data_IF_616774540452
#
_entry.id   IF_616774540452
#
_cell.length_a   1.000
_cell.length_b   1.000
_cell.length_c   1.000
_cell.angle_alpha   90.00
_cell.angle_beta   90.00
_cell.angle_gamma   90.00
#
_symmetry.space_group_name_H-M   'P 1'
#
loop_
_entity.id
_entity.type
_entity.pdbx_description
1 polymer ?
#
# COMPACT_ATOMS: atom_id res chain seq x y z
N UNK A 1 -25.67 -6.37 18.95
CA UNK A 1 -26.49 -5.82 19.67
C UNK A 1 -27.31 -4.70 19.14
N UNK A 2 -28.78 -4.72 19.46
CA UNK A 2 -29.47 -3.33 18.69
C UNK A 2 -28.43 -1.98 19.55
N UNK A 3 -28.49 -1.39 18.28
CA UNK A 3 -27.79 0.32 19.12
C UNK A 3 -29.22 0.96 19.71
N UNK A 4 -28.90 0.70 21.41
CA UNK A 4 -29.93 1.41 21.89
C UNK A 4 -29.52 3.24 22.28
N UNK A 5 -30.40 3.84 21.54
CA UNK A 5 -30.13 4.97 21.73
C UNK A 5 -29.89 5.59 22.88
N UNK A 6 -28.99 6.01 23.29
CA UNK A 6 -29.16 6.58 25.20
C UNK A 6 -29.13 8.48 24.47
N UNK A 7 -30.25 9.48 25.50
CA UNK A 7 -29.84 10.73 25.49
C UNK A 7 -29.17 11.11 26.05
N UNK A 8 -27.93 11.80 25.54
CA UNK A 8 -26.83 12.42 26.02
C UNK A 8 -27.71 14.48 25.59
N UNK A 9 -28.20 14.42 27.07
CA UNK A 9 -28.56 15.97 27.23
C UNK A 9 -27.86 16.82 28.71
N UNK A 10 -27.88 18.05 28.22
CA UNK A 10 -27.13 18.81 28.93
C UNK A 10 -25.80 18.06 29.83
N UNK A 11 -24.99 17.81 29.10
CA UNK A 11 -23.49 17.80 29.56
C UNK A 11 -23.16 19.33 30.00
N UNK A 12 -22.86 19.80 30.99
CA UNK A 12 -22.33 21.01 31.49
C UNK A 12 -20.53 20.99 30.93
N UNK A 13 -19.93 19.77 31.33
CA UNK A 13 -18.93 19.51 31.19
C UNK A 13 -18.65 18.24 29.89
N UNK A 14 -17.44 18.96 29.00
CA UNK A 14 -17.22 17.60 28.02
C UNK A 14 -16.00 16.59 28.82
N UNK A 15 -15.22 16.32 28.14
CA UNK A 15 -13.64 15.33 28.75
C UNK A 15 -12.76 16.55 29.44
N UNK A 16 -12.14 16.40 30.47
CA UNK A 16 -11.76 16.93 31.75
C UNK A 16 -10.28 16.30 31.64
N UNK A 17 -9.05 16.18 31.37
CA UNK A 17 -8.29 15.33 31.44
C UNK A 17 -7.32 16.04 32.52
N UNK A 18 -7.89 17.54 33.47
CA UNK A 18 -6.56 18.45 33.96
C UNK A 18 -6.82 17.45 35.35
N UNK A 19 -8.04 16.79 35.88
CA UNK A 19 -8.58 16.57 37.11
C UNK A 19 -8.27 15.19 37.31
N UNK A 20 -7.87 14.65 38.23
CA UNK A 20 -7.55 12.84 38.60
C UNK A 20 -9.48 12.58 38.44
N UNK A 21 -9.99 11.72 38.40
CA UNK A 21 -11.05 10.30 38.19
C UNK A 21 -11.98 10.92 39.30
N UNK A 22 -11.42 11.03 40.64
CA UNK A 22 -12.25 11.67 41.57
C UNK A 22 -12.79 12.90 41.99
N UNK A 23 -12.37 13.84 41.20
CA UNK A 23 -12.49 15.47 41.23
C UNK A 23 -13.16 15.60 40.18
N UNK A 24 -13.37 14.55 38.91
CA UNK A 24 -14.28 15.09 37.69
C UNK A 24 -15.61 15.03 38.66
N UNK A 25 -16.54 16.13 37.68
CA UNK A 25 -17.79 16.12 38.58
C UNK A 25 -18.93 14.77 37.46
N UNK A 26 -19.70 14.85 38.53
CA UNK A 26 -20.60 13.34 37.87
C UNK A 26 -20.89 13.34 36.51
N UNK A 27 -20.99 14.89 35.23
CA UNK A 27 -21.53 14.73 34.54
C UNK A 27 -20.13 14.23 33.06
N UNK A 28 -19.09 14.75 33.58
CA UNK A 28 -17.96 14.15 32.75
C UNK A 28 -17.14 12.99 32.96
N UNK A 29 -16.48 13.24 31.18
CA UNK A 29 -16.44 11.76 30.73
C UNK A 29 -14.87 11.44 31.03
N UNK A 30 -14.42 10.48 32.09
CA UNK A 30 -13.20 10.01 32.40
C UNK A 30 -12.39 9.58 30.67
N UNK A 31 -12.99 8.76 29.75
CA UNK A 31 -12.08 8.27 28.87
C UNK A 31 -13.29 8.52 28.04
N UNK A 32 -12.66 9.39 26.48
CA UNK A 32 -13.82 9.08 25.61
C UNK A 32 -13.21 8.24 24.22
N UNK A 33 -13.52 7.24 23.92
CA UNK A 33 -13.06 6.31 22.84
C UNK A 33 -13.61 6.61 21.49
N UNK A 34 -12.61 7.12 20.13
CA UNK A 34 -13.72 7.01 19.06
C UNK A 34 -14.27 8.19 19.09
N UNK A 35 -14.12 9.55 19.66
CA UNK A 35 -15.15 10.78 19.29
C UNK A 35 -14.67 11.69 20.31
N UNK A 36 -14.53 12.93 19.73
CA UNK A 36 -13.82 14.00 20.25
C UNK A 36 -15.04 15.32 20.71
N UNK A 37 -14.71 16.26 21.12
CA UNK A 37 -15.91 17.41 21.61
C UNK A 37 -15.19 18.66 20.20
N UNK A 38 -16.63 18.68 19.26
CA UNK A 38 -16.01 20.07 18.61
C UNK A 38 -17.72 21.19 18.76
N UNK A 39 -17.17 22.27 19.50
CA UNK A 39 -18.26 23.14 19.60
C UNK A 39 -19.27 22.57 20.93
N UNK A 40 -18.94 22.01 21.49
CA UNK A 40 -19.86 21.31 22.96
C UNK A 40 -20.47 20.32 21.99
N UNK A 41 -20.55 20.10 21.39
CA UNK A 41 -21.09 18.46 20.77
C UNK A 41 -20.06 17.17 20.56
N UNK A 42 -20.64 16.39 21.44
CA UNK A 42 -19.93 15.35 20.84
C UNK A 42 -19.69 14.41 19.41
N UNK A 43 -19.26 14.51 18.73
CA UNK A 43 -18.93 13.98 17.41
C UNK A 43 -18.05 13.27 17.32
N UNK A 44 -18.46 11.81 16.77
CA UNK A 44 -17.75 10.35 16.69
C UNK A 44 -16.31 11.02 16.11
N UNK A 45 -15.25 10.42 16.05
CA UNK A 45 -14.00 10.31 15.47
C UNK A 45 -14.36 9.86 13.92
N UNK A 46 -13.95 11.36 13.23
CA UNK A 46 -13.82 10.53 11.36
C UNK A 46 -12.62 10.01 11.47
N UNK A 47 -12.28 8.58 11.42
CA UNK A 47 -11.08 7.95 11.97
C UNK A 47 -11.76 6.58 12.54
N UNK A 48 -11.59 5.42 11.64
CA UNK A 48 -11.76 4.32 12.20
C UNK A 48 -10.50 3.89 13.50
N UNK A 49 -11.29 3.40 14.63
CA UNK A 49 -10.14 2.29 15.43
C UNK A 49 -9.23 1.43 14.96
N UNK A 50 -10.03 0.58 13.82
CA UNK A 50 -9.62 -0.53 12.66
C UNK A 50 -8.08 0.12 11.84
N UNK A 51 -8.64 1.25 11.93
CA UNK A 51 -7.28 1.79 10.59
C UNK A 51 -5.79 1.94 11.90
N UNK A 52 -5.80 2.28 12.78
CA UNK A 52 -5.02 1.88 13.88
C UNK A 52 -3.74 0.78 14.66
N UNK A 53 -4.49 -0.01 13.84
CA UNK A 53 -4.19 -1.59 13.90
C UNK A 53 -4.08 -2.09 12.84
N UNK A 54 -2.90 -2.25 11.75
CA UNK A 54 -3.62 -3.53 10.32
C UNK A 54 -2.82 -4.46 11.31
N UNK A 55 -3.27 -5.34 11.09
CA UNK A 55 -2.72 -6.96 11.49
C UNK A 55 -1.73 -7.45 10.30
N UNK A 56 -0.13 -7.62 10.56
CA UNK A 56 0.86 -7.91 9.73
C UNK A 56 0.88 -9.03 9.55
N UNK A 57 0.91 -10.37 8.37
CA UNK A 57 1.06 -11.42 8.04
C UNK A 57 2.54 -11.37 7.87
N UNK A 58 3.44 -12.20 8.40
CA UNK A 58 4.59 -12.44 7.51
C UNK A 58 4.23 -13.45 6.71
N UNK A 59 4.52 -13.01 5.37
CA UNK A 59 4.11 -13.88 4.01
C UNK A 59 5.15 -14.56 3.84
N UNK A 60 6.17 -15.10 4.45
CA UNK A 60 6.79 -16.25 4.41
C UNK A 60 6.46 -17.36 5.41
N UNK A 61 5.90 -16.80 6.64
CA UNK A 61 5.89 -17.76 7.89
C UNK A 61 3.98 -17.94 7.33
N UNK A 62 3.42 -17.28 7.44
CA UNK A 62 1.65 -16.82 7.72
C UNK A 62 1.71 -16.34 9.17
N UNK A 63 2.18 -15.95 10.10
CA UNK A 63 2.09 -16.01 11.51
C UNK A 63 1.93 -14.32 11.60
N UNK A 64 0.63 -14.85 11.88
CA UNK A 64 0.15 -12.97 12.32
C UNK A 64 0.55 -12.34 13.44
N UNK A 65 1.58 -11.22 13.26
CA UNK A 65 1.99 -10.36 14.37
C UNK A 65 1.00 -8.96 14.15
N UNK A 66 0.60 -8.73 15.76
CA UNK A 66 0.14 -7.26 15.38
C UNK A 66 2.06 -6.50 15.82
N UNK A 67 1.81 -5.96 14.24
CA UNK A 67 2.77 -4.66 14.38
C UNK A 67 1.84 -3.20 14.29
N UNK A 68 2.05 -2.30 15.09
CA UNK A 68 1.19 -1.05 15.25
C UNK A 68 2.31 -0.07 14.56
N UNK A 69 2.19 -0.25 13.05
CA UNK A 69 2.66 0.73 12.32
C UNK A 69 1.77 1.91 11.91
N UNK A 70 2.01 2.93 12.06
CA UNK A 70 1.65 4.40 11.42
C UNK A 70 0.56 4.25 10.23
N UNK A 71 -0.30 4.58 10.11
CA UNK A 71 -1.68 4.91 8.27
C UNK A 71 -0.44 5.73 8.18
N UNK A 72 0.28 5.43 7.04
CA UNK A 72 0.79 6.33 6.21
C UNK A 72 -0.01 6.67 4.90
N UNK A 73 -1.41 6.45 4.69
CA UNK A 73 -1.97 6.38 3.52
C UNK A 73 -3.22 6.01 3.43
N UNK A 74 -4.65 6.41 2.82
CA UNK A 74 -5.82 5.85 3.16
C UNK A 74 -6.67 6.24 1.62
N UNK A 75 -6.48 5.99 0.22
CA UNK A 75 -7.00 5.93 -0.64
C UNK A 75 -7.88 5.09 -1.19
N UNK A 76 -8.86 4.83 -2.55
CA UNK A 76 -9.13 4.51 -2.77
C UNK A 76 -8.42 3.84 -4.26
N UNK A 77 -8.66 2.58 -4.59
CA UNK A 77 -8.54 1.87 -6.13
C UNK A 77 -9.78 2.29 -6.79
N UNK A 78 -9.40 2.32 -7.92
CA UNK A 78 -10.54 2.83 -8.83
C UNK A 78 -10.87 1.52 -9.96
N UNK A 79 -11.42 0.51 -9.84
CA UNK A 79 -11.88 -0.96 -11.21
C UNK A 79 -12.85 -0.64 -11.84
N UNK A 80 -13.06 -0.06 -13.18
CA UNK A 80 -14.44 0.29 -13.12
C UNK A 80 -15.45 1.32 -12.96
N UNK A 81 -16.43 0.26 -12.12
CA UNK A 81 -17.85 0.90 -11.49
C UNK A 81 -17.26 0.58 -9.71
N UNK A 82 -16.30 -0.26 -9.38
CA UNK A 82 -16.00 -0.84 -8.12
C UNK A 82 -14.91 0.02 -7.59
N UNK A 83 -14.77 0.57 -6.35
CA UNK A 83 -14.17 1.78 -4.93
C UNK A 83 -13.51 0.67 -4.11
N UNK A 84 -12.90 0.74 -4.07
CA UNK A 84 -11.91 -0.59 -3.30
C UNK A 84 -10.85 0.15 -2.45
N UNK A 85 -10.84 0.54 -0.75
CA UNK A 85 -10.35 1.41 0.25
C UNK A 85 -9.46 0.67 0.30
N UNK A 86 -8.03 1.08 -0.27
CA UNK A 86 -6.26 0.91 -0.14
C UNK A 86 -5.75 1.49 1.14
N UNK A 87 -4.82 0.69 1.95
CA UNK A 87 -4.50 1.59 3.48
C UNK A 87 -3.05 1.19 2.58
N UNK A 88 -2.30 1.87 3.73
CA UNK A 88 -0.39 1.69 3.83
C UNK A 88 -0.13 2.37 4.91
N UNK A 89 0.05 1.21 5.15
CA UNK A 89 1.11 1.35 6.58
C UNK A 89 2.79 2.03 6.31
N UNK A 90 3.74 1.69 7.34
CA UNK A 90 5.33 2.01 6.79
C UNK A 90 6.04 0.90 5.58
N UNK A 91 5.51 0.19 5.97
CA UNK A 91 5.94 -1.44 4.91
C UNK A 91 5.23 -1.65 3.52
N UNK A 92 4.13 -1.52 4.04
CA UNK A 92 2.68 -2.36 3.16
C UNK A 92 1.66 -1.61 2.86
N UNK A 93 0.99 -2.66 1.96
CA UNK A 93 -0.69 -1.93 1.65
C UNK A 93 -1.36 -3.35 1.71
N UNK A 94 -2.46 -2.96 1.88
CA UNK A 94 -3.75 -3.86 2.61
C UNK A 94 -5.14 -3.24 1.95
N UNK A 95 -5.83 -3.97 1.40
CA UNK A 95 -6.89 -4.23 0.96
C UNK A 95 -7.80 -4.11 2.01
N UNK A 96 -8.95 -3.27 1.86
CA UNK A 96 -10.28 -3.41 2.57
C UNK A 96 -10.60 -4.38 2.10
N UNK A 97 -11.64 -5.50 3.03
CA UNK A 97 -12.63 -6.47 2.08
C UNK A 97 -13.86 -6.42 2.89
N UNK A 98 -14.92 -5.34 2.38
CA UNK A 98 -15.86 -5.63 3.00
C UNK A 98 -17.03 -6.72 3.19
N UNK A 99 -16.52 -7.94 2.50
CA UNK A 99 -17.18 -9.38 2.39
C UNK A 99 -16.91 -10.05 3.79
N UNK A 100 -15.45 -9.91 4.47
CA UNK A 100 -15.01 -10.32 5.33
C UNK A 100 -15.77 -10.83 6.58
N UNK A 101 -16.18 -12.02 7.26
CA UNK A 101 -17.27 -12.01 8.29
C UNK A 101 -17.07 -11.69 9.66
N UNK A 102 -17.52 -11.01 10.85
CA UNK A 102 -17.77 -10.74 11.60
C UNK A 102 -18.91 -11.01 12.63
N UNK A 103 -18.58 -11.24 13.77
CA UNK A 103 -19.24 -11.95 14.77
C UNK A 103 -20.11 -12.75 15.12
N UNK A 104 -19.44 -14.20 14.08
CA UNK A 104 -19.72 -15.55 14.30
C UNK A 104 -19.43 -15.77 15.56
N UNK A 105 -20.33 -16.42 15.93
CA UNK A 105 -20.19 -17.14 17.68
C UNK A 105 -19.75 -18.26 17.53
N UNK A 106 -18.59 -18.87 18.71
CA UNK A 106 -18.39 -19.25 19.30
C UNK A 106 -19.17 -20.51 20.23
N UNK A 107 -18.97 -21.92 19.94
CA UNK A 107 -19.80 -23.03 20.73
C UNK A 107 -19.53 -23.60 21.30
N UNK A 108 -18.14 -23.95 20.73
CA UNK A 108 -17.14 -24.83 21.78
C UNK A 108 -15.90 -24.98 21.07
N UNK A 109 -14.67 -25.85 21.77
CA UNK A 109 -13.32 -25.31 21.67
C UNK A 109 -12.59 -27.19 22.25
N UNK A 110 -12.76 -27.93 21.25
CA UNK A 110 -11.25 -29.23 21.25
C UNK A 110 -10.07 -29.19 20.95
N UNK A 111 -9.76 -30.03 21.76
CA UNK A 111 -7.83 -30.39 21.24
C UNK A 111 -8.01 -31.62 20.21
N UNK A 112 -7.35 -30.89 19.12
CA UNK A 112 -6.68 -32.04 18.06
C UNK A 112 -6.16 -32.86 17.97
N UNK A 113 -4.83 -32.59 18.77
CA UNK A 113 -3.68 -32.93 19.17
C UNK A 113 -2.80 -32.33 17.94
N UNK A 114 -1.71 -33.56 17.44
CA UNK A 114 -0.45 -32.62 16.32
C UNK A 114 0.57 -31.86 17.14
N UNK A 115 1.47 -31.76 16.06
CA UNK A 115 2.54 -31.06 16.41
C UNK A 115 2.34 -30.40 14.96
N UNK A 116 2.61 -29.01 15.18
CA UNK A 116 2.01 -27.94 16.28
C UNK A 116 1.01 -28.02 16.76
N UNK A 117 0.90 -27.73 18.22
CA UNK A 117 -0.58 -27.84 19.22
C UNK A 117 -1.91 -27.33 18.40
N UNK A 118 -2.80 -27.92 17.83
CA UNK A 118 -3.74 -27.38 17.20
C UNK A 118 -5.13 -27.86 17.79
N UNK A 119 -6.05 -26.59 17.87
CA UNK A 119 -7.41 -26.25 18.74
C UNK A 119 -8.60 -25.76 17.66
N UNK A 120 -9.58 -26.70 17.82
CA UNK A 120 -10.64 -27.04 16.79
C UNK A 120 -11.86 -25.55 17.28
N UNK A 121 -12.07 -24.81 16.69
CA UNK A 121 -13.45 -23.97 17.42
C UNK A 121 -14.85 -24.92 16.86
N UNK A 122 -15.59 -24.85 17.08
CA UNK A 122 -16.74 -25.11 16.44
C UNK A 122 -17.90 -24.14 16.51
N UNK A 123 -18.94 -23.79 15.53
CA UNK A 123 -19.94 -22.70 15.38
C UNK A 123 -21.27 -23.02 15.03
N UNK A 124 -22.31 -22.36 15.39
CA UNK A 124 -23.87 -22.88 15.25
C UNK A 124 -23.86 -23.27 13.81
N UNK A 125 -24.00 -22.51 13.04
CA UNK A 125 -23.96 -22.87 11.70
C UNK A 125 -23.20 -22.02 10.82
N UNK A 126 -22.59 -22.38 9.22
CA UNK A 126 -21.58 -22.23 8.85
C UNK A 126 -20.85 -20.66 8.97
N UNK A 127 -19.83 -20.59 8.94
CA UNK A 127 -19.11 -19.57 9.12
C UNK A 127 -18.27 -18.67 8.00
N UNK A 128 -18.11 -19.85 6.80
CA UNK A 128 -17.49 -18.71 5.40
C UNK A 128 -15.90 -18.57 6.00
N UNK A 129 -15.60 -18.95 7.17
CA UNK A 129 -14.07 -18.64 6.57
C UNK A 129 -13.48 -19.68 5.95
N UNK A 130 -12.50 -19.74 5.24
CA UNK A 130 -11.24 -20.10 4.69
C UNK A 130 -10.09 -20.59 4.92
N UNK A 131 -9.65 -21.72 4.55
CA UNK A 131 -7.93 -21.64 5.29
C UNK A 131 -7.51 -20.72 4.85
N UNK A 132 -6.10 -20.25 5.96
CA UNK A 132 -5.26 -19.04 5.82
C UNK A 132 -5.82 -17.67 6.06
N UNK A 133 -6.78 -17.86 6.27
CA UNK A 133 -7.93 -16.43 6.90
C UNK A 133 -6.91 -16.82 7.84
N UNK A 134 -7.13 -15.10 8.32
CA UNK A 134 -6.76 -14.32 9.73
C UNK A 134 -7.83 -14.30 10.36
N UNK A 135 -8.17 -15.00 11.87
CA UNK A 135 -9.08 -14.09 12.87
C UNK A 135 -8.93 -14.08 13.58
N UNK A 136 -9.49 -12.76 14.46
CA UNK A 136 -9.34 -12.84 15.64
C UNK A 136 -10.50 -12.87 16.59
N UNK A 137 -10.08 -13.87 17.83
CA UNK A 137 -11.08 -14.42 18.97
C UNK A 137 -10.70 -13.40 19.96
N UNK A 138 -12.14 -13.41 20.23
CA UNK A 138 -12.06 -12.34 21.62
C UNK A 138 -13.58 -12.72 22.26
N UNK A 139 -13.45 -12.30 23.51
CA UNK A 139 -14.88 -12.96 24.51
C UNK A 139 -14.40 -14.30 25.18
N UNK A 140 -13.17 -14.63 25.40
CA UNK A 140 -12.40 -15.75 25.61
C UNK A 140 -11.99 -15.79 26.73
N UNK A 141 -11.43 -17.29 27.58
CA UNK A 141 -10.68 -17.10 28.47
C UNK A 141 -9.35 -16.91 28.20
N UNK A 142 -8.40 -18.28 27.29
CA UNK A 142 -7.69 -18.43 27.01
C UNK A 142 -7.12 -18.30 25.28
N UNK A 143 -8.22 -17.60 24.89
CA UNK A 143 -7.88 -17.87 23.08
C UNK A 143 -8.18 -15.90 22.88
N UNK A 144 -8.21 -15.09 23.57
CA UNK A 144 -8.73 -13.90 23.06
C UNK A 144 -6.92 -13.39 22.77
N UNK A 145 -7.01 -13.05 21.07
CA UNK A 145 -5.82 -12.84 20.14
C UNK A 145 -6.06 -12.94 18.33
N UNK A 146 -5.46 -12.88 17.95
CA UNK A 146 -5.23 -12.74 16.44
C UNK A 146 -4.23 -14.40 15.62
N UNK A 147 -5.23 -14.95 15.23
CA UNK A 147 -4.30 -16.16 14.48
C UNK A 147 -4.61 -16.56 12.78
N UNK A 148 -4.16 -17.50 12.35
CA UNK A 148 -4.18 -17.71 11.09
C UNK A 148 -5.07 -19.23 11.46
N UNK A 149 -5.70 -19.41 10.59
CA UNK A 149 -7.21 -20.54 10.19
C UNK A 149 -6.35 -21.76 9.50
N UNK A 150 -6.00 -22.59 10.22
CA UNK A 150 -4.98 -24.07 9.63
C UNK A 150 -6.19 -25.48 8.52
N UNK A 151 -7.15 -25.32 8.95
CA UNK A 151 -7.90 -26.46 8.21
C UNK A 151 -9.53 -25.78 8.92
N UNK A 152 -10.31 -26.36 8.22
CA UNK A 152 -11.76 -25.79 7.67
C UNK A 152 -12.54 -26.74 7.38
N UNK A 153 -13.95 -26.45 8.55
CA UNK A 153 -15.16 -27.92 7.35
C UNK A 153 -16.35 -26.58 7.63
N UNK A 154 -17.45 -27.15 7.62
CA UNK A 154 -17.99 -26.67 7.32
C UNK A 154 -19.37 -25.74 8.77
N UNK A 155 -18.79 -26.05 10.02
CA UNK A 155 -19.16 -25.55 11.22
C UNK A 155 -18.06 -25.55 12.13
N UNK A 156 -16.52 -25.62 11.44
CA UNK A 156 -15.58 -26.01 12.54
C UNK A 156 -14.33 -25.53 11.84
N UNK A 157 -13.56 -24.38 12.52
CA UNK A 157 -12.01 -24.21 12.03
C UNK A 157 -10.83 -24.26 12.87
N UNK A 158 -9.86 -24.55 12.64
CA UNK A 158 -8.55 -25.08 13.31
C UNK A 158 -7.58 -23.92 13.07
N UNK A 159 -7.14 -23.72 14.34
CA UNK A 159 -5.56 -22.79 14.34
C UNK A 159 -4.82 -23.54 15.16
N UNK A 160 -3.53 -22.77 15.26
CA UNK A 160 -2.53 -23.23 16.13
C UNK A 160 -2.51 -22.24 17.33
N UNK A 161 -2.45 -23.36 18.59
CA UNK A 161 -2.20 -22.76 20.00
C UNK A 161 -2.41 -24.17 21.21
N UNK A 162 -1.60 -23.73 22.10
CA UNK A 162 -1.84 -24.94 22.77
C UNK A 162 -3.25 -25.25 23.69
N UNK A 163 -4.38 -26.71 23.46
CA UNK A 163 -5.06 -26.92 23.93
C UNK A 163 -5.14 -26.36 25.64
N UNK A 164 -6.37 -25.40 25.80
CA UNK A 164 -6.70 -25.21 27.08
C UNK A 164 -8.37 -25.30 27.48
N UNK A 165 -8.80 -26.35 28.26
CA UNK A 165 -10.43 -26.30 28.46
C UNK A 165 -11.03 -25.45 28.72
N UNK A 166 -11.65 -24.72 27.90
CA UNK A 166 -13.01 -23.92 28.12
C UNK A 166 -14.11 -23.98 28.05
N UNK A 167 -15.06 -23.28 28.70
CA UNK A 167 -16.44 -23.61 28.12
C UNK A 167 -16.63 -21.96 27.45
N UNK A 168 -17.43 -21.99 26.47
CA UNK A 168 -17.15 -20.85 25.01
C UNK A 168 -18.48 -20.13 25.87
N UNK A 169 -18.60 -18.41 26.37
CA UNK A 169 -19.56 -17.88 26.35
C UNK A 169 -20.52 -17.39 25.14
N UNK A 170 -21.54 -17.15 25.48
CA UNK A 170 -22.57 -16.84 24.48
C UNK A 170 -22.23 -15.36 23.77
N UNK A 171 -21.14 -14.76 24.02
CA UNK A 171 -20.47 -13.91 23.20
C UNK A 171 -19.01 -14.03 22.92
N UNK A 172 -18.14 -15.26 22.88
CA UNK A 172 -17.70 -15.85 22.59
C UNK A 172 -17.16 -15.72 20.90
N UNK A 173 -16.69 -15.06 20.43
CA UNK A 173 -16.59 -15.15 18.83
C UNK A 173 -15.66 -14.92 17.85
N UNK A 174 -15.69 -14.88 16.79
CA UNK A 174 -14.58 -15.08 15.75
C UNK A 174 -14.90 -13.76 14.88
N UNK A 175 -13.99 -13.04 14.71
CA UNK A 175 -14.07 -12.21 13.35
C UNK A 175 -12.82 -12.41 12.35
N UNK A 176 -13.14 -12.52 10.91
CA UNK A 176 -12.20 -12.45 10.29
C UNK A 176 -11.41 -10.75 9.73
N UNK A 177 -10.28 -10.68 9.96
CA UNK A 177 -9.45 -9.36 9.59
C UNK A 177 -9.79 -9.13 8.39
N UNK A 178 -10.17 -7.96 8.32
CA UNK A 178 -11.00 -7.16 7.29
C UNK A 178 -10.02 -6.37 6.16
N UNK A 179 -8.91 -6.41 6.66
CA UNK A 179 -7.70 -6.20 5.97
C UNK A 179 -6.73 -7.32 5.44
N UNK A 180 -6.92 -7.81 3.97
CA UNK A 180 -6.15 -8.35 3.17
C UNK A 180 -4.93 -7.66 3.00
N UNK A 181 -3.47 -8.12 3.50
CA UNK A 181 -2.27 -7.56 3.09
C UNK A 181 -2.20 -7.84 1.49
N UNK A 182 -1.56 -6.96 0.69
CA UNK A 182 -1.08 -7.44 -1.02
C UNK A 182 0.30 -7.16 -1.37
N UNK A 183 1.01 -6.81 0.12
CA UNK A 183 2.36 -6.99 0.04
C UNK A 183 2.80 -8.33 0.07
N UNK A 184 3.05 -9.39 -1.18
CA UNK A 184 3.30 -10.97 -1.28
C UNK A 184 4.82 -10.90 -1.27
N UNK A 185 5.50 -11.68 -0.68
CA UNK A 185 6.71 -12.28 -1.78
C UNK A 185 6.98 -11.98 -2.54
N UNK A 186 8.01 -11.43 -3.52
CA UNK A 186 8.50 -10.93 -5.05
C UNK A 186 9.59 -11.31 -5.60
N UNK A 187 10.02 -11.99 -6.26
CA UNK A 187 11.43 -11.42 -6.90
C UNK A 187 11.32 -11.22 -8.82
N UNK A 188 11.89 -9.62 -8.78
CA UNK A 188 11.96 -9.46 -10.00
C UNK A 188 13.22 -10.35 -10.59
N UNK A 189 13.04 -10.46 -12.23
CA UNK A 189 13.38 -11.40 -12.64
C UNK A 189 13.75 -10.65 -14.26
N UNK A 190 15.07 -10.91 -14.69
CA UNK A 190 15.50 -10.21 -16.22
C UNK A 190 16.15 -11.23 -17.10
N UNK A 191 15.60 -10.95 -18.27
CA UNK A 191 15.74 -12.53 -18.95
C UNK A 191 17.11 -11.95 -20.24
N UNK A 192 18.41 -11.95 -19.10
CA UNK A 192 19.86 -11.85 -19.58
C UNK A 192 20.09 -12.94 -21.03
N UNK A 193 19.50 -12.83 -21.79
CA UNK A 193 19.69 -14.08 -23.21
C UNK A 193 19.49 -15.48 -22.68
N UNK A 194 18.73 -15.72 -21.84
CA UNK A 194 18.61 -17.29 -21.40
C UNK A 194 17.48 -17.90 -22.21
N UNK A 195 16.97 -19.07 -21.62
CA UNK A 195 15.67 -19.88 -22.25
C UNK A 195 14.41 -19.20 -21.54
N UNK A 196 13.29 -19.22 -22.46
CA UNK A 196 11.93 -18.99 -22.80
C UNK A 196 11.16 -19.34 -21.61
N UNK A 197 11.42 -20.02 -20.49
CA UNK A 197 10.24 -20.39 -19.75
C UNK A 197 9.45 -19.38 -19.02
N UNK A 198 8.48 -19.87 -19.18
CA UNK A 198 6.97 -18.81 -18.51
C UNK A 198 6.87 -19.51 -17.00
N UNK A 199 7.08 -19.58 -15.76
CA UNK A 199 6.18 -20.01 -14.84
C UNK A 199 4.79 -19.91 -15.37
N UNK A 200 4.34 -21.22 -14.45
CA UNK A 200 2.73 -21.40 -13.97
C UNK A 200 2.36 -20.94 -12.66
N UNK A 201 1.51 -20.83 -12.45
CA UNK A 201 0.90 -20.49 -10.74
C UNK A 201 0.77 -22.56 -10.41
N UNK A 202 1.30 -22.47 -9.38
CA UNK A 202 1.62 -23.76 -8.74
C UNK A 202 2.96 -23.98 -8.56
N UNK A 203 3.80 -23.75 -9.58
CA UNK A 203 4.83 -24.28 -9.69
C UNK A 203 5.97 -24.18 -9.05
N UNK A 204 7.52 -24.76 -8.57
CA UNK A 204 7.80 -24.36 -7.22
C UNK A 204 9.26 -23.42 -8.37
N UNK A 205 9.80 -22.27 -8.43
CA UNK A 205 10.55 -21.87 -8.73
C UNK A 205 12.14 -22.57 -7.62
N UNK A 206 13.55 -22.21 -8.08
CA UNK A 206 14.27 -22.17 -7.34
C UNK A 206 15.57 -21.00 -7.67
N UNK A 207 16.02 -20.92 -6.35
CA UNK A 207 17.11 -19.45 -7.13
C UNK A 207 18.54 -20.54 -6.93
N UNK A 208 19.39 -20.89 -8.26
CA UNK A 208 20.84 -21.75 -8.19
C UNK A 208 21.81 -20.85 -7.03
N UNK A 209 21.92 -19.68 -6.72
CA UNK A 209 22.92 -19.35 -5.71
C UNK A 209 22.64 -19.18 -4.23
N UNK A 210 21.31 -19.26 -4.16
CA UNK A 210 20.86 -19.23 -2.62
C UNK A 210 19.91 -20.66 -2.18
N UNK A 211 19.74 -21.57 -3.22
CA UNK A 211 18.99 -22.27 -2.75
C UNK A 211 17.60 -22.13 -2.49
N UNK A 212 17.30 -21.07 -2.76
CA UNK A 212 15.86 -20.37 -2.18
C UNK A 212 14.71 -20.61 -2.80
N UNK A 213 13.56 -21.62 -2.63
CA UNK A 213 12.58 -22.04 -3.34
C UNK A 213 11.22 -20.90 -2.93
N UNK A 214 10.57 -21.29 -3.99
CA UNK A 214 8.92 -20.55 -3.41
C UNK A 214 8.11 -21.26 -5.03
N UNK A 215 6.56 -21.04 -4.39
CA UNK A 215 5.79 -21.59 -5.43
C UNK A 215 5.04 -20.06 -5.89
N UNK A 216 4.91 -20.70 -7.45
CA UNK A 216 4.64 -19.12 -7.81
C UNK A 216 2.79 -18.91 -7.75
N UNK A 217 2.34 -17.66 -7.97
CA UNK A 217 0.49 -17.42 -7.42
C UNK A 217 1.05 -16.84 -9.06
N UNK A 218 1.65 -15.76 -9.34
CA UNK A 218 1.22 -15.24 -10.49
C UNK A 218 2.65 -14.76 -11.10
N UNK A 219 2.70 -14.20 -12.37
CA UNK A 219 3.89 -13.60 -13.22
C UNK A 219 3.42 -12.88 -14.27
N UNK A 220 4.05 -11.35 -13.33
CA UNK A 220 3.74 -9.88 -14.40
C UNK A 220 4.96 -9.88 -15.25
N UNK A 221 4.86 -9.79 -16.50
CA UNK A 221 6.00 -9.17 -17.43
C UNK A 221 5.35 -7.48 -17.61
N UNK A 222 6.07 -7.10 -17.33
CA UNK A 222 6.44 -5.48 -17.37
C UNK A 222 6.76 -4.79 -18.47
N UNK A 223 7.89 -6.01 -19.37
CA UNK A 223 8.13 -5.42 -20.78
C UNK A 223 8.55 -6.35 -21.42
N UNK A 224 8.91 -6.74 -22.61
CA UNK A 224 9.06 -7.83 -23.61
C UNK A 224 8.70 -8.87 -23.61
N UNK A 225 8.89 -10.06 -23.79
CA UNK A 225 7.94 -11.53 -23.78
C UNK A 225 8.59 -12.29 -23.81
N UNK A 226 8.48 -13.61 -23.05
CA UNK A 226 9.42 -14.89 -22.74
C UNK A 226 9.95 -15.18 -23.86
N UNK A 227 9.31 -15.13 -25.10
CA UNK A 227 9.55 -15.76 -26.25
C UNK A 227 10.51 -14.96 -27.13
N UNK A 228 10.91 -13.83 -26.05
CA UNK A 228 11.64 -12.86 -27.17
C UNK A 228 12.97 -12.74 -26.73
N UNK A 229 13.40 -13.01 -25.47
CA UNK A 229 14.31 -13.64 -24.81
C UNK A 229 14.78 -11.94 -24.02
N UNK A 230 13.55 -10.75 -23.95
CA UNK A 230 14.14 -9.92 -23.78
C UNK A 230 12.66 -9.73 -22.72
N UNK A 231 12.00 -10.69 -21.71
CA UNK A 231 11.52 -10.76 -20.21
C UNK A 231 11.70 -9.81 -19.22
N UNK A 232 11.29 -8.72 -18.57
CA UNK A 232 11.62 -8.50 -17.57
C UNK A 232 10.19 -8.41 -16.80
N UNK A 233 10.26 -8.93 -15.51
CA UNK A 233 9.43 -8.53 -14.54
C UNK A 233 9.52 -9.30 -13.26
N UNK A 234 7.82 -9.66 -12.58
CA UNK A 234 7.76 -9.91 -11.56
C UNK A 234 7.28 -11.29 -11.23
N UNK A 235 7.61 -12.19 -10.51
CA UNK A 235 7.10 -13.10 -10.14
C UNK A 235 6.74 -13.23 -8.58
N UNK A 236 5.56 -13.45 -8.27
CA UNK A 236 4.75 -13.63 -7.01
C UNK A 236 4.72 -14.70 -6.79
N UNK A 237 5.25 -15.34 -5.42
CA UNK A 237 4.81 -16.06 -4.54
C UNK A 237 3.28 -16.44 -4.06
N UNK A 238 2.91 -17.87 -3.83
CA UNK A 238 2.04 -17.75 -2.72
C UNK A 238 2.59 -17.40 -1.29
N UNK A 239 1.85 -17.02 -0.40
CA UNK A 239 2.09 -16.52 0.83
C UNK A 239 2.23 -17.91 1.57
N UNK A 240 3.33 -18.22 2.26
CA UNK A 240 3.61 -19.24 3.32
C UNK A 240 4.87 -20.33 2.50
N UNK A 241 5.12 -20.62 1.22
CA UNK A 241 5.76 -21.03 0.28
C UNK A 241 7.28 -20.82 0.34
N UNK A 242 7.49 -19.68 0.69
CA UNK A 242 8.78 -19.35 0.22
C UNK A 242 10.02 -19.65 1.14
N UNK A 243 10.95 -20.28 1.58
CA UNK A 243 12.10 -21.06 2.06
C UNK A 243 13.25 -20.10 1.62
N UNK A 244 13.80 -19.56 2.65
CA UNK A 244 15.36 -19.48 2.21
C UNK A 244 15.60 -17.76 2.00
N UNK A 245 16.13 -17.35 1.67
CA UNK A 245 16.15 -15.81 1.29
C UNK A 245 17.00 -15.71 -0.89
N UNK A 246 16.00 -15.29 -1.36
CA UNK A 246 16.11 -14.84 -2.71
C UNK A 246 17.43 -13.94 -2.76
N UNK A 247 18.61 -13.65 -3.10
CA UNK A 247 19.46 -13.09 -3.37
C UNK A 247 19.58 -12.11 -4.77
N UNK A 248 20.00 -10.91 -5.13
CA UNK A 248 20.13 -10.38 -6.51
C UNK A 248 21.31 -11.34 -7.00
N UNK A 249 21.12 -11.28 -8.50
CA UNK A 249 22.02 -12.30 -9.55
C UNK A 249 22.17 -13.80 -9.05
N UNK A 250 21.57 -14.35 -8.54
CA UNK A 250 21.10 -15.47 -9.00
C UNK A 250 20.20 -15.85 -9.87
N UNK A 251 20.33 -16.64 -10.85
CA UNK A 251 19.61 -17.66 -11.84
C UNK A 251 18.32 -18.23 -10.99
N UNK A 252 17.08 -18.03 -11.64
CA UNK A 252 15.87 -18.46 -11.15
C UNK A 252 15.70 -19.49 -12.13
N UNK A 253 15.35 -20.72 -11.80
CA UNK A 253 14.57 -22.10 -12.63
C UNK A 253 13.45 -22.81 -12.03
N UNK A 254 12.97 -23.49 -12.98
CA UNK A 254 12.12 -24.57 -12.34
C UNK A 254 12.42 -25.55 -11.20
N UNK A 255 12.06 -25.63 -10.14
CA UNK A 255 12.80 -26.67 -9.14
C UNK A 255 12.70 -28.10 -9.69
N UNK A 256 13.77 -29.23 -9.30
CA UNK A 256 13.84 -30.16 -10.54
C UNK A 256 14.13 -30.16 -11.60
N UNK A 257 14.21 -28.88 -12.56
CA UNK A 257 14.49 -29.04 -13.83
C UNK A 257 15.01 -27.72 -13.93
N UNK A 258 16.43 -27.46 -13.60
CA UNK A 258 17.50 -26.55 -14.10
C UNK A 258 17.75 -26.71 -15.29
N UNK A 259 17.23 -26.72 -16.90
CA UNK A 259 16.86 -26.36 -18.03
C UNK A 259 15.69 -25.37 -18.18
N UNK A 260 14.68 -25.54 -17.43
CA UNK A 260 13.70 -24.55 -17.09
C UNK A 260 14.01 -22.91 -16.59
N UNK A 261 14.88 -22.12 -17.20
CA UNK A 261 15.65 -20.60 -16.55
C UNK A 261 14.79 -20.22 -16.84
N UNK A 262 14.04 -19.22 -15.45
CA UNK A 262 12.88 -17.98 -15.64
C UNK A 262 13.90 -16.38 -15.92
N UNK A 263 15.09 -16.54 -15.48
CA UNK A 263 16.00 -15.58 -15.90
C UNK A 263 16.78 -15.32 -14.45
N UNK A 264 17.19 -14.32 -14.52
CA UNK A 264 18.31 -14.05 -13.49
C UNK A 264 17.73 -12.70 -12.29
N UNK A 265 17.56 -13.47 -10.97
CA UNK A 265 17.19 -12.29 -10.09
C UNK A 265 17.73 -10.94 -10.32
N UNK A 266 16.93 -9.87 -10.36
CA UNK A 266 17.51 -8.33 -10.44
C UNK A 266 17.94 -7.75 -8.95
N UNK A 267 16.68 -8.70 -8.38
CA UNK A 267 17.04 -7.98 -6.34
C UNK A 267 16.97 -9.42 -5.84
N UNK A 268 17.10 -8.71 -4.41
CA UNK A 268 16.79 -9.73 -3.27
C UNK A 268 15.20 -9.82 -3.31
N UNK A 269 14.80 -11.13 -3.16
CA UNK A 269 14.07 -11.43 -2.88
C UNK A 269 13.07 -10.64 -1.64
N UNK A 270 11.69 -10.14 -1.68
CA UNK A 270 10.94 -9.54 -0.65
C UNK A 270 9.69 -9.48 -0.18
N UNK A 271 9.13 -9.48 1.56
CA UNK A 271 8.20 -8.85 1.48
C UNK A 271 7.44 -7.51 1.63
N UNK A 272 8.76 -6.88 1.91
CA UNK A 272 8.52 -5.51 2.02
C UNK A 272 8.97 -4.48 1.22
N UNK A 273 7.90 -3.81 0.44
CA UNK A 273 7.77 -3.08 -0.26
C UNK A 273 8.21 -1.58 -0.27
N UNK A 274 8.02 -1.66 0.97
CA UNK A 274 8.37 0.07 1.34
C UNK A 274 9.81 0.03 2.76
N UNK A 275 10.61 0.48 2.80
CA UNK A 275 11.79 1.24 3.67
C UNK A 275 11.91 2.46 4.28
N UNK A 276 10.75 3.37 3.92
CA UNK A 276 10.25 4.73 4.70
C UNK A 276 9.93 4.14 5.79
N UNK A 277 10.49 5.59 6.84
CA UNK A 277 9.96 5.93 8.10
C UNK A 277 8.98 6.72 8.33
N UNK A 278 8.19 6.99 9.18
CA UNK A 278 6.98 7.55 9.32
C UNK A 278 7.11 9.05 8.77
N UNK A 279 7.86 9.41 8.18
CA UNK A 279 7.60 10.79 7.22
C UNK A 279 8.02 10.68 5.75
N UNK A 280 7.86 9.22 4.81
CA UNK A 280 7.67 9.12 3.72
C UNK A 280 5.71 8.48 3.68
N UNK A 281 5.28 9.70 3.35
CA UNK A 281 3.58 9.55 3.40
C UNK A 281 3.63 9.21 2.09
N UNK A 282 2.58 8.15 1.60
CA UNK A 282 2.17 7.84 0.13
C UNK A 282 1.40 9.16 -0.43
N UNK A 283 1.69 8.54 -1.62
CA UNK A 283 0.62 9.86 -2.96
C UNK A 283 0.63 8.85 -4.18
N UNK A 284 -0.89 8.29 -4.02
CA UNK A 284 -1.19 7.69 -5.32
C UNK A 284 -1.96 8.13 -6.50
N UNK A 285 -2.11 8.08 -8.09
CA UNK A 285 -3.00 8.45 -8.96
C UNK A 285 -3.66 7.04 -9.24
N UNK A 286 -4.71 7.20 -10.19
CA UNK A 286 -5.67 6.18 -9.79
C UNK A 286 -5.93 6.34 -12.10
N UNK A 287 -5.20 5.25 -12.91
CA UNK A 287 -5.62 5.20 -14.38
C UNK A 287 -6.46 4.16 -14.91
N UNK A 288 -7.32 4.15 -15.51
CA UNK A 288 -7.63 3.44 -16.46
C UNK A 288 -7.61 4.04 -17.50
N UNK A 289 -6.89 2.50 -18.69
CA UNK A 289 -6.13 2.66 -19.68
C UNK A 289 -6.42 1.41 -20.55
N UNK A 290 -6.86 1.44 -21.61
CA UNK A 290 -7.67 0.10 -22.20
C UNK A 290 -9.07 -0.62 -21.50
N UNK A 291 -9.57 -0.70 -20.43
CA UNK A 291 -10.41 -0.99 -19.47
C UNK A 291 -9.80 -1.55 -18.22
N UNK A 292 -8.26 -1.53 -18.08
CA UNK A 292 -7.80 -1.73 -17.01
C UNK A 292 -7.49 -0.56 -16.01
N UNK A 293 -7.48 -0.91 -14.93
CA UNK A 293 -7.93 0.05 -14.10
C UNK A 293 -6.58 0.11 -12.92
N UNK A 294 -5.47 0.89 -12.82
CA UNK A 294 -3.96 0.94 -12.13
C UNK A 294 -4.15 1.94 -11.00
N UNK A 295 -3.57 1.48 -9.96
CA UNK A 295 -3.10 2.61 -8.57
C UNK A 295 -1.25 2.84 -8.87
N UNK A 296 -0.93 3.98 -9.20
CA UNK A 296 0.38 4.11 -9.14
C UNK A 296 1.00 4.70 -7.79
N UNK A 297 1.74 4.39 -7.26
CA UNK A 297 1.95 4.91 -5.76
C UNK A 297 3.39 4.95 -6.00
N UNK A 298 3.71 5.74 -4.82
CA UNK A 298 4.87 6.61 -4.58
C UNK A 298 5.05 6.60 -3.65
N UNK A 299 5.88 7.00 -2.04
CA UNK A 299 6.14 7.22 -1.37
C UNK A 299 7.97 7.99 -0.91
N UNK A 300 8.31 8.65 -2.13
CA UNK A 300 9.56 9.28 -2.07
C UNK A 300 10.73 8.61 -1.74
N UNK A 301 10.52 7.76 -1.20
CA UNK A 301 11.97 6.66 -0.59
C UNK A 301 12.27 5.39 -1.62
N UNK A 302 10.78 4.42 -1.79
CA UNK A 302 11.20 3.60 -2.75
C UNK A 302 11.00 3.06 -3.96
N UNK A 303 11.08 3.00 -4.99
CA UNK A 303 10.93 2.43 -5.94
C UNK A 303 9.15 3.04 -6.54
N UNK A 304 8.77 3.21 -7.56
CA UNK A 304 7.34 3.66 -7.66
C UNK A 304 6.54 2.15 -7.73
N UNK A 305 5.52 2.11 -7.48
CA UNK A 305 4.31 0.59 -7.44
C UNK A 305 3.27 1.01 -8.01
N UNK A 306 3.20 -0.18 -8.78
CA UNK A 306 1.36 -0.49 -9.22
C UNK A 306 0.59 -1.11 -8.76
N UNK A 307 -0.70 -0.83 -8.53
CA UNK A 307 -1.53 -1.65 -8.14
C UNK A 307 -2.51 -2.04 -9.43
N UNK A 308 -2.71 -3.29 -9.32
CA UNK A 308 -3.95 -3.58 -10.58
C UNK A 308 -5.36 -4.21 -10.00
N UNK A 309 -5.16 -4.25 -8.98
CA UNK A 309 -6.95 -4.67 -8.02
C UNK A 309 -6.72 -5.77 -7.34
N UNK A 310 -5.13 -6.59 -7.74
CA UNK A 310 -5.16 -8.09 -7.24
C UNK A 310 -3.59 -7.89 -6.92
N UNK A 311 -2.89 -7.72 -7.76
CA UNK A 311 -1.68 -7.64 -7.65
C UNK A 311 -0.48 -6.07 -6.88
N UNK A 312 0.47 -6.37 -7.11
CA UNK A 312 1.08 -5.34 -6.33
C UNK A 312 2.74 -5.66 -7.11
N UNK A 313 2.92 -5.12 -8.03
CA UNK A 313 4.33 -4.95 -9.00
C UNK A 313 4.71 -3.72 -9.19
N UNK A 314 6.44 -3.61 -8.96
CA UNK A 314 7.17 -2.61 -9.84
C UNK A 314 6.77 -1.73 -10.87
N UNK A 315 6.18 -0.41 -10.87
CA UNK A 315 6.57 0.71 -12.23
C UNK A 315 7.71 0.59 -12.44
N UNK A 316 8.10 0.10 -13.69
CA UNK A 316 9.53 0.01 -14.11
C UNK A 316 9.84 1.19 -15.41
N UNK A 317 10.18 2.29 -15.11
CA UNK A 317 10.68 3.33 -15.69
C UNK A 317 12.40 3.49 -16.65
N UNK A 318 12.41 2.87 -17.19
CA UNK A 318 13.30 2.39 -18.51
C UNK A 318 13.26 4.13 -19.41
N UNK A 319 14.47 4.83 -18.92
CA UNK A 319 14.41 6.41 -19.42
C UNK A 319 15.20 5.85 -20.75
N UNK A 320 14.45 5.44 -22.27
CA UNK A 320 14.96 5.35 -23.13
C UNK A 320 14.35 5.14 -24.34
N UNK A 321 14.90 4.47 -25.36
CA UNK A 321 14.12 4.15 -26.74
C UNK A 321 13.80 2.77 -26.24
N UNK A 322 12.87 2.20 -26.98
CA UNK A 322 12.32 0.62 -26.94
C UNK A 322 13.71 -0.31 -27.04
N UNK A 323 14.57 -0.02 -27.58
CA UNK A 323 15.46 -0.96 -28.02
C UNK A 323 16.90 -0.75 -27.39
N UNK A 324 16.94 0.16 -26.44
CA UNK A 324 18.22 0.06 -25.43
C UNK A 324 17.91 -0.02 -24.18
N UNK A 325 16.60 -0.30 -23.87
CA UNK A 325 15.98 -0.76 -22.81
C UNK A 325 17.12 -1.93 -22.02
N UNK A 326 17.75 -1.58 -20.78
CA UNK A 326 18.93 -2.79 -20.45
C UNK A 326 18.13 -3.02 -18.49
N UNK A 327 16.86 -2.54 -18.76
CA UNK A 327 15.97 -3.55 -17.35
C UNK A 327 16.77 -2.56 -16.25
N UNK A 328 17.60 -1.85 -16.44
CA UNK A 328 17.64 -0.47 -15.42
C UNK A 328 16.49 0.08 -15.39
N UNK A 329 16.39 0.37 -13.52
CA UNK A 329 15.14 1.17 -12.91
C UNK A 329 15.59 2.70 -13.10
N UNK A 330 15.79 3.49 -14.01
CA UNK A 330 16.66 4.84 -13.87
C UNK A 330 15.44 5.68 -12.80
N UNK A 331 14.33 5.44 -12.73
CA UNK A 331 13.75 6.22 -11.62
C UNK A 331 13.07 5.53 -10.37
N UNK A 332 14.10 5.70 -9.39
CA UNK A 332 14.42 4.50 -8.45
C UNK A 332 13.44 5.69 -7.23
N UNK A 333 13.08 6.73 -7.24
CA UNK A 333 11.71 7.03 -6.29
C UNK A 333 11.57 8.14 -6.79
N UNK A 334 10.22 8.51 -6.39
CA UNK A 334 9.08 10.16 -6.85
C UNK A 334 8.45 10.75 -5.39
N UNK A 335 8.20 11.34 -5.12
CA UNK A 335 7.41 12.30 -4.23
C UNK A 335 5.84 11.88 -4.53
N UNK A 336 5.83 12.30 -5.81
CA UNK A 336 4.42 12.63 -6.47
C UNK A 336 4.09 11.89 -7.12
N UNK A 337 2.56 11.30 -7.19
CA UNK A 337 2.34 11.29 -9.04
C UNK A 337 0.79 11.52 -9.96
N UNK A 338 0.90 11.80 -10.36
CA UNK A 338 0.01 12.24 -11.21
C UNK A 338 -0.85 11.72 -12.71
N UNK A 339 -2.19 11.54 -13.21
CA UNK A 339 -2.17 11.69 -14.17
C UNK A 339 -2.78 13.06 -14.86
N UNK A 340 -2.01 13.27 -15.88
CA UNK A 340 -2.12 14.49 -16.63
C UNK A 340 -2.69 14.47 -18.12
N UNK A 341 -3.03 14.60 -18.75
CA UNK A 341 -3.38 14.82 -20.67
C UNK A 341 -3.10 13.65 -20.44
N UNK A 342 -3.45 12.43 -20.06
CA UNK A 342 -3.48 11.37 -20.96
C UNK A 342 -1.80 10.95 -20.34
N UNK A 343 -1.10 11.43 -19.59
CA UNK A 343 0.43 10.68 -19.13
C UNK A 343 0.30 10.71 -17.73
N UNK A 344 1.17 9.56 -17.18
CA UNK A 344 1.71 9.50 -16.28
C UNK A 344 2.92 10.51 -15.72
N UNK A 345 2.86 11.60 -14.90
CA UNK A 345 3.88 12.08 -14.49
C UNK A 345 4.27 12.01 -12.88
N UNK A 346 5.66 12.15 -13.11
CA UNK A 346 6.25 12.22 -11.48
C UNK A 346 6.67 13.27 -11.47
N UNK A 347 7.32 13.62 -10.41
CA UNK A 347 7.48 15.00 -9.56
C UNK A 347 8.91 14.72 -7.85
N UNK A 348 9.82 15.62 -8.16
CA UNK A 348 10.91 15.44 -6.96
C UNK A 348 11.64 14.11 -7.26
N UNK A 349 11.51 13.45 -8.24
CA UNK A 349 12.71 12.46 -8.30
C UNK A 349 13.80 11.94 -8.24
N UNK A 350 14.21 10.70 -7.54
CA UNK A 350 15.78 10.40 -7.57
C UNK A 350 15.61 9.45 -9.15
N UNK A 351 16.82 9.96 -9.96
CA UNK A 351 17.24 9.59 -10.99
C UNK A 351 18.09 8.30 -10.71
N UNK A 352 18.40 7.33 -11.94
CA UNK A 352 19.83 6.73 -11.96
C UNK A 352 20.49 6.65 -13.54
N UNK A 353 20.18 7.87 -14.10
CA UNK A 353 20.39 7.54 -16.00
C UNK A 353 22.13 7.93 -15.92
N UNK A 354 22.73 8.03 -14.62
CA UNK A 354 24.65 8.53 -14.87
C UNK A 354 24.98 7.15 -14.18
N UNK A 355 24.10 5.83 -13.84
CA UNK A 355 25.16 5.27 -12.93
C UNK A 355 25.40 5.35 -11.64
N UNK A 356 24.69 6.84 -11.09
CA UNK A 356 24.65 7.31 -9.76
C UNK A 356 23.33 7.92 -9.33
N UNK A 357 22.78 7.73 -8.20
CA UNK A 357 21.36 7.90 -7.84
C UNK A 357 21.79 9.41 -7.75
N UNK A 358 20.82 10.26 -8.73
CA UNK A 358 20.78 11.71 -8.04
C UNK A 358 19.60 12.25 -8.36
N UNK A 359 19.07 12.93 -6.92
CA UNK A 359 17.70 13.54 -6.33
C UNK A 359 17.54 14.82 -7.45
N UNK A 360 16.79 14.91 -7.96
CA UNK A 360 16.47 16.26 -9.11
C UNK A 360 14.92 16.61 -8.18
N UNK A 361 15.09 17.49 -7.17
CA UNK A 361 13.95 17.94 -6.78
C UNK A 361 13.38 19.29 -7.41
N UNK A 362 13.24 19.38 -8.42
CA UNK A 362 12.63 20.74 -8.86
C UNK A 362 11.59 19.68 -10.49
N UNK A 363 12.65 18.81 -10.44
CA UNK A 363 12.02 17.89 -11.88
C UNK A 363 10.55 17.27 -11.72
N UNK A 364 10.09 17.81 -13.39
CA UNK A 364 9.03 16.81 -13.50
C UNK A 364 9.33 15.87 -14.81
N UNK A 365 8.73 14.46 -14.56
CA UNK A 365 8.56 13.71 -16.27
C UNK A 365 7.80 13.18 -16.49
N UNK A 366 7.24 12.49 -17.15
CA UNK A 366 5.90 12.07 -17.93
C UNK A 366 6.22 10.85 -18.79
N UNK A 367 5.20 10.14 -18.80
CA UNK A 367 5.48 8.70 -19.83
C UNK A 367 4.87 9.15 -21.25
N UNK A 368 4.96 8.36 -22.21
CA UNK A 368 4.34 8.36 -23.41
C UNK A 368 3.05 8.57 -23.10
N UNK A 369 2.78 9.10 -24.48
CA UNK A 369 0.67 9.46 -24.40
C UNK A 369 0.10 8.06 -24.07
N UNK A 370 -0.65 7.79 -23.26
CA UNK A 370 -1.36 6.69 -23.18
C UNK A 370 -0.44 5.02 -22.80
N UNK A 371 0.91 5.32 -22.77
CA UNK A 371 1.13 4.47 -22.25
C UNK A 371 2.55 4.50 -20.99
N UNK A 372 2.14 4.43 -19.40
CA UNK A 372 2.63 4.20 -18.76
C UNK A 372 3.87 3.58 -18.39
N UNK A 373 4.60 2.62 -19.18
CA UNK A 373 5.59 1.60 -19.97
C UNK A 373 7.01 2.29 -20.47
N UNK A 374 6.19 3.92 -21.01
CA UNK A 374 7.45 4.17 -21.86
C UNK A 374 7.58 5.87 -21.83
N UNK A 375 8.91 5.88 -21.68
CA UNK A 375 9.68 7.11 -20.91
C UNK A 375 10.85 7.78 -21.90
N UNK A 376 10.32 8.65 -22.67
CA UNK A 376 11.27 8.57 -23.61
C UNK A 376 12.54 9.77 -23.12
N UNK A 377 13.67 9.45 -23.50
CA UNK A 377 14.67 10.05 -22.15
C UNK A 377 14.39 11.75 -22.29
N UNK A 378 13.80 12.60 -23.85
CA UNK A 378 13.39 14.33 -23.08
C UNK A 378 12.29 14.34 -22.58
N UNK A 379 11.37 13.40 -22.33
CA UNK A 379 10.20 13.67 -21.59
C UNK A 379 10.35 14.25 -19.80
N UNK A 380 11.49 15.00 -19.50
CA UNK A 380 11.21 15.64 -18.56
C UNK A 380 11.47 16.79 -18.47
N UNK A 381 11.15 18.10 -17.33
CA UNK A 381 11.35 19.65 -17.73
C UNK A 381 11.46 19.78 -15.77
N UNK A 382 12.67 20.58 -15.70
CA UNK A 382 12.85 21.06 -14.27
C UNK A 382 12.41 22.10 -13.70
N UNK A 383 11.77 22.75 -12.64
CA UNK A 383 10.95 23.68 -12.63
C UNK A 383 11.97 25.10 -12.61
N UNK A 384 12.23 26.31 -13.29
CA UNK A 384 13.28 27.23 -13.49
C UNK A 384 13.27 27.71 -11.78
N UNK A 385 13.80 27.49 -11.09
CA UNK A 385 13.92 27.46 -9.59
C UNK A 385 14.89 26.80 -8.73
N UNK A 386 15.29 27.39 -7.53
CA UNK A 386 16.02 26.45 -6.51
C UNK A 386 15.26 25.66 -5.22
N UNK A 387 13.65 26.52 -5.65
CA UNK A 387 12.77 25.64 -4.23
C UNK A 387 12.78 24.04 -4.44
N UNK A 388 12.47 23.15 -3.79
CA UNK A 388 12.15 22.10 -3.47
C UNK A 388 10.25 21.74 -3.79
N UNK A 389 10.25 20.57 -4.91
CA UNK A 389 8.66 20.22 -5.36
C UNK A 389 8.39 19.70 -3.68
N UNK A 390 7.27 20.25 -2.81
CA UNK A 390 6.67 19.54 -1.71
C UNK A 390 5.53 18.69 -2.03
N UNK A 391 4.40 19.54 -2.62
CA UNK A 391 2.83 19.05 -2.94
C UNK A 391 2.51 19.13 -3.90
N UNK A 392 1.11 18.82 -4.07
CA UNK A 392 0.94 19.49 -5.53
C UNK A 392 -1.08 18.93 -5.46
N UNK A 393 -1.91 19.12 -6.39
CA UNK A 393 -3.14 19.47 -6.53
C UNK A 393 -3.55 19.80 -8.05
N UNK A 394 -4.59 19.09 -8.47
CA UNK A 394 -5.86 19.42 -9.38
C UNK A 394 -6.49 20.99 -9.26
N UNK A 395 -6.48 21.75 -9.48
CA UNK A 395 -7.56 23.28 -9.57
C UNK A 395 -8.36 23.17 -10.65
N UNK A 396 -9.71 22.32 -10.92
CA UNK A 396 -10.16 22.14 -12.34
C UNK A 396 -9.65 21.11 -13.25
N UNK A 397 -9.01 21.53 -14.32
CA UNK A 397 -8.23 20.77 -15.11
C UNK A 397 -6.78 21.12 -15.22
N UNK A 398 -6.03 22.14 -14.14
CA UNK A 398 -5.22 22.74 -14.03
C UNK A 398 -4.03 21.78 -12.99
N UNK A 399 -3.38 21.74 -12.95
CA UNK A 399 -2.24 21.20 -12.13
C UNK A 399 -1.55 21.91 -11.67
N UNK A 400 -1.43 22.23 -10.11
CA UNK A 400 -0.66 23.38 -9.40
C UNK A 400 0.68 22.15 -8.95
N UNK A 401 1.73 22.84 -8.15
CA UNK A 401 2.86 22.48 -7.85
C UNK A 401 2.83 23.24 -6.91
N UNK A 402 3.30 23.02 -5.43
CA UNK A 402 3.72 23.96 -4.16
C UNK A 402 5.21 24.04 -4.00
N UNK A 403 6.44 24.27 -3.89
CA UNK A 403 6.95 24.07 -3.26
C UNK A 403 8.08 24.94 -2.18
N UNK A 404 8.88 24.03 -1.47
CA UNK A 404 9.54 24.90 -0.26
C UNK A 404 10.87 25.80 -0.57
N UNK A 405 11.23 26.58 -0.02
CA UNK A 405 12.36 27.36 -0.33
C UNK A 405 12.64 27.97 0.50
N UNK A 406 14.17 28.64 0.70
CA UNK A 406 14.29 30.00 1.48
C UNK A 406 13.70 30.56 1.73
N UNK A 407 12.77 31.36 0.84
CA UNK A 407 11.81 32.68 1.06
C UNK A 407 10.42 32.00 1.17
N UNK A 408 10.09 30.67 1.66
CA UNK A 408 8.49 30.49 2.02
C UNK A 408 8.27 29.73 0.92
N UNK A 409 9.26 29.48 -0.42
CA UNK A 409 8.20 28.49 -1.27
C UNK A 409 7.78 28.93 -2.22
N UNK A 410 7.35 28.69 -3.24
CA UNK A 410 7.02 29.43 -4.52
C UNK A 410 5.82 28.11 -5.31
N UNK A 411 4.63 28.70 -5.77
CA UNK A 411 3.59 27.93 -6.61
C UNK A 411 3.93 28.02 -8.13
N UNK A 412 3.81 26.96 -8.81
CA UNK A 412 3.64 26.89 -9.83
C UNK A 412 2.74 26.08 -10.81
N UNK A 413 2.14 26.74 -12.06
CA UNK A 413 1.00 25.91 -12.69
C UNK A 413 1.96 24.67 -13.69
N UNK A 414 1.69 23.66 -14.07
CA UNK A 414 2.38 23.31 -14.87
C UNK A 414 1.40 22.80 -16.03
N UNK A 415 1.57 23.50 -16.52
CA UNK A 415 0.58 24.12 -18.22
C UNK A 415 1.03 23.07 -19.39
N UNK A 416 -0.41 22.59 -19.78
CA UNK A 416 -0.17 21.82 -20.96
C UNK A 416 -0.46 22.86 -22.40
N UNK A 417 0.84 22.60 -23.17
CA UNK A 417 1.36 23.02 -24.26
C UNK A 417 0.59 22.77 -25.75
N UNK A 418 0.40 21.70 -25.52
CA UNK A 418 -0.28 20.89 -27.07
C UNK A 418 0.75 20.29 -27.47
N UNK A 419 2.18 20.21 -27.34
CA UNK A 419 3.48 19.92 -28.09
C UNK A 419 3.57 18.61 -28.18
N UNK A 420 3.73 18.23 -29.17
CA UNK A 420 3.81 16.78 -28.83
C UNK A 420 5.42 16.50 -28.05
N UNK A 421 6.33 17.45 -28.71
CA UNK A 421 7.86 17.14 -27.97
C UNK A 421 7.99 17.55 -27.01
N UNK A 422 7.30 18.79 -26.23
CA UNK A 422 7.77 19.63 -24.94
C UNK A 422 6.01 19.66 -24.55
N UNK A 423 5.16 18.93 -24.29
CA UNK A 423 3.69 19.10 -23.64
C UNK A 423 3.53 19.92 -22.65
N UNK A 424 4.44 19.91 -21.57
CA UNK A 424 3.96 20.79 -20.34
C UNK A 424 5.07 21.91 -20.20
N UNK A 425 4.93 23.29 -19.96
CA UNK A 425 5.52 24.47 -18.91
C UNK A 425 5.59 24.61 -17.87
N UNK A 426 6.01 24.66 -17.35
CA UNK A 426 6.51 25.76 -15.91
C UNK A 426 6.41 27.08 -16.01
N UNK A 427 4.81 27.51 -15.71
CA UNK A 427 4.24 28.97 -15.27
C UNK A 427 4.33 29.01 -13.93
N UNK A 428 5.15 30.37 -13.47
CA UNK A 428 5.35 30.39 -12.13
C UNK A 428 3.67 31.81 -11.62
N UNK A 429 3.20 31.28 -10.89
CA UNK A 429 2.29 31.72 -10.42
C UNK A 429 2.46 32.43 -8.89
N UNK A 430 3.55 32.05 -8.28
CA UNK A 430 3.94 32.98 -6.64
C UNK A 430 5.16 32.92 -6.41
N UNK A 431 6.27 34.03 -6.19
CA UNK A 431 7.54 33.42 -5.78
C UNK A 431 7.74 33.59 -4.08
N UNK A 432 6.57 33.42 -3.55
CA UNK A 432 6.93 33.97 -1.98
C UNK A 432 5.77 33.11 -1.72
N UNK A 433 4.91 32.16 -1.81
CA UNK A 433 3.76 31.19 -1.41
C UNK A 433 3.87 29.85 -1.82
N UNK A 434 4.10 29.22 -0.97
CA UNK A 434 4.82 27.99 -1.28
C UNK A 434 4.10 27.01 0.07
N UNK A 435 4.32 25.46 0.18
CA UNK A 435 3.79 24.31 0.87
C UNK A 435 5.22 24.35 1.90
N UNK A 436 4.60 23.77 2.90
CA UNK A 436 5.77 22.71 3.90
C UNK A 436 5.70 21.42 4.18
N UNK A 437 4.72 20.91 3.89
CA UNK A 437 4.25 19.61 3.64
C UNK A 437 3.87 18.93 2.93
N UNK A 438 4.20 17.71 2.50
CA UNK A 438 3.46 16.97 0.64
C UNK A 438 1.98 17.27 1.22
N UNK A 439 1.56 16.55 2.03
CA UNK A 439 -0.24 16.27 2.40
C UNK A 439 -0.68 17.65 3.06
N UNK A 440 0.16 18.74 2.94
CA UNK A 440 -0.75 20.11 3.51
C UNK A 440 -1.77 21.09 2.39
N UNK A 441 -1.42 20.35 1.12
CA UNK A 441 -2.75 20.80 0.17
C UNK A 441 -4.16 20.29 0.18
N UNK A 442 -5.42 20.93 0.28
CA UNK A 442 -6.35 20.84 0.20
C UNK A 442 -7.34 21.04 -1.16
N UNK A 443 -7.70 20.79 -2.17
CA UNK A 443 -8.56 21.19 -2.45
C UNK A 443 -9.85 21.41 -2.76
N UNK A 444 -10.94 22.41 -2.18
CA UNK A 444 -12.13 22.30 -1.96
C UNK A 444 -13.10 23.42 -3.11
N UNK A 445 -14.39 22.86 -3.50
CA UNK A 445 -15.06 24.00 -4.39
C UNK A 445 -14.10 24.97 -5.14
N UNK A 446 -13.48 24.52 -6.16
CA UNK A 446 -12.47 25.13 -6.86
C UNK A 446 -11.87 26.37 -5.83
N UNK A 447 -11.11 25.89 -4.97
CA UNK A 447 -10.07 26.54 -4.36
C UNK A 447 -9.13 25.51 -3.55
N UNK A 448 -7.27 25.68 -3.97
CA UNK A 448 -6.71 25.01 -3.23
C UNK A 448 -6.17 26.11 -2.15
N UNK A 449 -5.81 24.92 -1.23
CA UNK A 449 -5.84 25.67 0.42
C UNK A 449 -3.84 24.61 0.47
N UNK A 450 -3.12 25.49 1.12
CA UNK A 450 -2.13 25.06 1.33
C UNK A 450 -1.46 25.37 2.83
N UNK A 451 -0.88 24.91 3.63
CA UNK A 451 -0.25 25.00 5.02
C UNK A 451 1.61 25.76 4.58
N UNK A 452 1.50 26.88 4.42
CA UNK A 452 2.86 27.62 4.49
C UNK A 452 3.24 27.54 5.36
N UNK A 453 4.58 28.24 5.63
CA UNK A 453 5.41 28.25 6.90
C UNK A 453 5.26 29.06 7.94
N UNK A 454 4.35 30.00 7.42
CA UNK A 454 4.04 31.28 8.30
C UNK A 454 2.44 31.70 8.54
N UNK A 455 2.17 31.09 7.16
CA UNK A 455 0.42 30.95 6.84
C UNK A 455 -0.28 30.04 6.19
N UNK A 456 -1.76 29.81 6.52
CA UNK A 456 -2.73 29.36 5.13
C UNK A 456 -2.80 30.00 4.09
N UNK A 457 -2.21 29.61 3.12
CA UNK A 457 -2.00 29.92 1.81
C UNK A 457 -3.54 29.36 1.22
N UNK A 458 -4.25 30.41 -0.23
CA UNK A 458 -5.52 30.07 -0.83
C UNK A 458 -5.45 31.02 -2.02
N UNK A 459 -5.55 29.79 -3.03
CA UNK A 459 -5.23 30.20 -4.56
C UNK A 459 -7.08 29.32 -5.15
N UNK A 460 -6.90 30.36 -6.16
CA UNK A 460 -8.96 30.61 -6.66
C UNK A 460 -8.76 30.77 -8.17
#
# INVERSE_FOLDING_TARGET
MAYESFLISDLMEGKVSRRDPWLLRQDAFEILDNCHLKRGVLEKRRGRSLLGQIVKIDTATLNPTLQTNPVMGVFNHLSGNTEEVIIFDQNRMNKFVDSKISGVILVSVADVGGAPNVVRFTVASGHGISADDIVTISNTTNYDGTYRVEAVAATTFDIESAFVSETMGATSQVNQEQFTDVSQHRVRFDFASQSGYTPANGETIEQATSGATGVVDVVTVDYGTFGGADAVGTIIFQRGTVTGTFNSSGQLFESGTPSNIVGDAVSAGNDSNWSGDNTDFFWVANWTLGGASKTYIANNKDPLEIYDGTNLTQLFIDIGAAGDRAGLNEVTSALLVFVYKERLLTFNITDNTTGSQVLAPQRARWSAIKDPQSWPTASFKDAPTSDVIVAGGFLGDDLFIWMNGEKGGSVWQFVWTGDSVAPFEWQRISAEDGAIAQMSVTTRNNIQRAIGPTKILANN
#
